data_IF_940526102482
#
_entry.id   IF_940526102482
#
_cell.length_a   1.000
_cell.length_b   1.000
_cell.length_c   1.000
_cell.angle_alpha   90.00
_cell.angle_beta   90.00
_cell.angle_gamma   90.00
#
_symmetry.space_group_name_H-M   'P 1'
#
loop_
_entity.id
_entity.type
_entity.pdbx_description
1 polymer ?
#
# COMPACT_ATOMS: atom_id res chain seq x y z
N UNK A 1 6.47 63.20 0.99
CA UNK A 1 5.04 62.76 0.81
C UNK A 1 4.55 61.57 0.54
N UNK A 2 4.17 61.03 1.53
CA UNK A 2 2.98 59.72 1.63
C UNK A 2 3.61 58.64 1.34
N UNK A 3 4.04 57.59 2.31
CA UNK A 3 4.01 56.45 2.76
C UNK A 3 2.64 55.50 2.40
N UNK A 4 3.19 54.70 2.21
CA UNK A 4 1.99 53.25 2.03
C UNK A 4 2.80 52.24 3.07
N UNK A 5 1.90 51.89 3.97
CA UNK A 5 1.99 50.38 4.60
C UNK A 5 1.08 49.17 4.16
N UNK A 6 2.10 48.41 4.11
CA UNK A 6 1.57 46.89 3.75
C UNK A 6 1.81 46.37 4.57
N UNK A 7 0.91 46.12 5.96
CA UNK A 7 1.22 44.75 6.76
C UNK A 7 1.23 43.41 6.25
N UNK A 8 1.56 42.40 6.16
CA UNK A 8 2.06 41.17 6.09
C UNK A 8 2.01 41.01 7.35
N UNK A 9 0.60 40.23 7.67
CA UNK A 9 0.56 39.44 8.76
C UNK A 9 0.96 38.18 8.73
N UNK A 10 2.07 37.80 9.29
CA UNK A 10 2.38 36.66 9.89
C UNK A 10 1.33 35.31 10.58
N UNK A 11 0.83 34.39 10.12
CA UNK A 11 0.22 33.67 11.12
C UNK A 11 1.02 32.69 11.83
N UNK A 12 0.79 32.90 12.60
CA UNK A 12 1.97 31.98 13.88
C UNK A 12 1.78 30.57 13.61
N UNK A 13 2.59 29.96 13.09
CA UNK A 13 2.68 28.17 12.84
C UNK A 13 2.66 28.18 14.82
N UNK A 14 1.63 26.94 15.06
CA UNK A 14 1.07 26.62 16.15
C UNK A 14 1.69 25.39 16.69
N UNK A 15 3.03 25.19 17.17
CA UNK A 15 3.48 24.48 17.59
C UNK A 15 2.92 22.90 18.26
N UNK A 16 2.22 21.95 17.95
CA UNK A 16 1.99 21.35 18.66
C UNK A 16 2.97 20.18 18.87
N UNK A 17 2.73 19.96 20.46
CA UNK A 17 3.14 19.35 21.19
C UNK A 17 4.12 18.00 21.14
N UNK A 18 4.75 17.75 20.72
CA UNK A 18 5.50 15.97 20.39
C UNK A 18 5.44 14.99 21.39
N UNK A 19 4.97 14.96 22.35
CA UNK A 19 5.11 14.79 23.69
C UNK A 19 4.09 13.32 24.30
N UNK A 20 2.89 13.46 23.14
CA UNK A 20 2.23 12.35 23.93
C UNK A 20 1.80 11.10 22.93
N UNK A 21 2.96 10.20 22.50
CA UNK A 21 2.80 9.31 21.50
C UNK A 21 3.53 8.18 21.84
N UNK A 22 3.78 8.36 22.60
CA UNK A 22 5.15 7.23 23.06
C UNK A 22 4.94 6.58 24.57
N UNK A 23 3.34 6.35 24.78
CA UNK A 23 3.23 5.51 25.61
C UNK A 23 1.83 4.31 25.70
N UNK A 24 1.72 4.21 24.74
CA UNK A 24 0.49 3.04 24.33
C UNK A 24 0.91 1.90 23.68
N UNK A 25 1.73 1.34 23.15
CA UNK A 25 1.63 0.00 22.44
C UNK A 25 2.22 -1.32 23.57
N UNK A 26 2.07 -1.38 24.89
CA UNK A 26 2.32 -2.26 25.59
C UNK A 26 0.57 -2.54 26.06
N UNK A 27 0.03 -3.78 25.65
CA UNK A 27 -1.11 -4.15 26.59
C UNK A 27 -2.45 -4.78 25.45
N UNK A 28 -2.31 -5.44 24.63
CA UNK A 28 -3.24 -6.59 24.89
C UNK A 28 -2.64 -7.82 24.13
N UNK A 29 -2.63 -8.49 24.05
CA UNK A 29 -2.34 -9.77 23.75
C UNK A 29 -3.26 -10.97 23.28
N UNK A 30 -4.12 -10.48 22.69
CA UNK A 30 -5.24 -11.49 22.24
C UNK A 30 -4.98 -13.00 21.22
N UNK A 31 -4.94 -13.97 22.12
CA UNK A 31 -4.22 -15.77 20.35
C UNK A 31 -5.06 -15.35 19.29
N UNK A 32 -4.39 -14.35 18.74
CA UNK A 32 -4.95 -15.25 16.90
C UNK A 32 -5.10 -17.36 17.11
N UNK A 33 -6.57 -17.31 16.89
CA UNK A 33 -6.62 -18.90 16.50
C UNK A 33 -6.32 -19.18 15.32
N UNK A 34 -5.50 -20.05 15.63
CA UNK A 34 -4.54 -20.64 14.23
C UNK A 34 -5.44 -20.77 13.50
N UNK A 35 -5.29 -19.85 12.16
CA UNK A 35 -6.21 -20.03 10.72
C UNK A 35 -5.59 -21.54 10.53
N UNK A 36 -6.65 -22.15 9.97
CA UNK A 36 -6.14 -23.20 9.09
C UNK A 36 -5.75 -22.65 7.65
N UNK A 37 -4.54 -22.80 7.10
CA UNK A 37 -4.84 -22.78 5.43
C UNK A 37 -5.92 -22.98 4.56
N UNK A 38 -6.62 -21.68 4.23
CA UNK A 38 -7.71 -22.01 3.54
C UNK A 38 -7.33 -22.11 2.00
N UNK A 39 -7.32 -23.01 1.32
CA UNK A 39 -6.96 -23.03 -0.40
C UNK A 39 -7.37 -21.89 -0.67
N UNK A 40 -6.48 -21.32 -1.91
CA UNK A 40 -6.36 -19.44 -2.14
C UNK A 40 -7.57 -19.87 -3.13
N UNK A 41 -8.62 -18.93 -2.50
CA UNK A 41 -9.84 -18.25 -3.61
C UNK A 41 -9.64 -18.01 -4.90
N UNK A 42 -10.22 -18.92 -5.44
CA UNK A 42 -10.08 -18.52 -7.15
C UNK A 42 -9.76 -17.17 -7.51
N UNK A 43 -9.60 -16.28 -8.54
CA UNK A 43 -9.79 -15.34 -8.78
C UNK A 43 -10.94 -14.89 -9.90
N UNK A 44 -11.55 -14.25 -9.36
CA UNK A 44 -12.95 -13.79 -10.41
C UNK A 44 -12.43 -13.41 -11.68
N UNK A 45 -13.61 -14.63 -12.77
CA UNK A 45 -12.79 -14.68 -13.94
C UNK A 45 -13.56 -13.32 -14.78
N UNK A 46 -14.48 -12.36 -13.97
CA UNK A 46 -14.71 -11.62 -15.09
C UNK A 46 -13.82 -10.19 -15.25
N UNK A 47 -12.80 -10.24 -13.85
CA UNK A 47 -11.66 -9.23 -13.85
C UNK A 47 -11.03 -9.63 -15.14
N UNK A 48 -10.63 -10.94 -15.13
CA UNK A 48 -9.97 -11.12 -16.59
C UNK A 48 -10.40 -10.46 -17.97
N UNK A 49 -11.54 -10.75 -18.08
CA UNK A 49 -12.63 -10.18 -19.39
C UNK A 49 -12.92 -8.77 -19.88
N UNK A 50 -12.45 -7.98 -18.69
CA UNK A 50 -12.80 -6.37 -19.16
C UNK A 50 -11.73 -5.46 -19.28
N UNK A 51 -10.37 -5.88 -18.28
CA UNK A 51 -9.43 -5.46 -19.20
C UNK A 51 -8.60 -5.92 -20.20
N UNK A 52 -7.88 -4.79 -20.98
CA UNK A 52 -7.33 -5.18 -22.19
C UNK A 52 -6.31 -5.89 -21.88
N UNK A 53 -6.05 -6.12 -20.74
CA UNK A 53 -4.80 -6.77 -20.28
C UNK A 53 -4.94 -8.67 -20.41
N UNK A 54 -4.12 -9.64 -21.48
CA UNK A 54 -4.25 -10.68 -21.42
C UNK A 54 -3.20 -10.81 -20.07
N UNK A 55 -3.86 -11.23 -18.88
CA UNK A 55 -3.14 -11.82 -17.39
C UNK A 55 -2.77 -12.99 -17.32
N UNK A 56 -2.37 -13.49 -17.58
CA UNK A 56 -1.95 -15.21 -17.21
C UNK A 56 -1.53 -15.46 -15.68
N UNK A 57 -2.89 -16.24 -14.80
CA UNK A 57 -1.92 -16.42 -13.32
C UNK A 57 -1.11 -17.64 -13.10
N UNK A 58 -0.21 -17.38 -12.78
CA UNK A 58 0.78 -18.66 -12.48
C UNK A 58 0.98 -19.00 -11.00
N UNK A 59 0.11 -19.82 -10.63
CA UNK A 59 0.45 -19.97 -8.99
C UNK A 59 0.66 -21.40 -8.91
N UNK A 60 0.44 -22.20 -9.22
CA UNK A 60 0.27 -24.14 -9.07
C UNK A 60 1.51 -24.51 -9.07
N UNK A 61 2.41 -24.08 -10.56
CA UNK A 61 3.17 -24.85 -11.69
C UNK A 61 4.57 -24.44 -10.65
N UNK A 62 4.87 -23.60 -9.46
CA UNK A 62 6.06 -23.09 -9.50
C UNK A 62 6.73 -23.46 -7.66
N UNK A 63 5.44 -24.16 -7.36
CA UNK A 63 6.04 -24.27 -5.69
C UNK A 63 5.90 -22.89 -4.89
N UNK A 64 5.45 -21.85 -5.50
CA UNK A 64 5.43 -20.83 -4.62
C UNK A 64 4.40 -20.57 -3.83
N UNK A 65 4.13 -19.84 -2.27
CA UNK A 65 3.06 -19.86 -1.78
C UNK A 65 2.16 -18.30 -2.40
N UNK A 66 2.73 -17.63 -3.13
CA UNK A 66 2.08 -16.04 -3.44
C UNK A 66 1.83 -16.38 -5.16
N UNK A 67 1.12 -15.90 -5.71
CA UNK A 67 0.18 -15.93 -7.05
C UNK A 67 0.87 -14.54 -7.80
N UNK A 68 1.37 -15.01 -9.06
CA UNK A 68 1.87 -14.04 -10.01
C UNK A 68 0.79 -13.76 -10.77
N UNK A 69 0.01 -12.48 -11.39
CA UNK A 69 -0.24 -11.84 -12.22
C UNK A 69 0.72 -11.38 -12.91
N UNK A 70 0.50 -11.12 -14.59
CA UNK A 70 1.67 -10.51 -15.47
C UNK A 70 -0.10 -10.03 -16.40
N UNK A 71 0.63 -9.02 -16.55
CA UNK A 71 -0.16 -8.06 -17.39
C UNK A 71 0.98 -7.34 -18.41
N UNK A 72 0.29 -7.16 -19.83
CA UNK A 72 1.11 -7.03 -21.17
C UNK A 72 0.73 -5.39 -21.39
N UNK A 73 1.25 -4.72 -21.54
CA UNK A 73 1.13 -2.91 -22.00
C UNK A 73 2.49 -3.11 -23.30
N UNK A 74 1.65 -3.47 -24.36
CA UNK A 74 3.31 -2.95 -25.59
C UNK A 74 4.39 -3.71 -25.34
N UNK A 75 5.43 -3.37 -24.54
CA UNK A 75 6.29 -3.78 -24.89
C UNK A 75 7.09 -4.03 -23.18
N UNK A 76 6.30 -3.67 -22.17
CA UNK A 76 5.99 -3.07 -20.90
C UNK A 76 5.46 -4.54 -20.35
N UNK A 77 5.97 -5.24 -19.18
CA UNK A 77 4.87 -5.94 -18.14
C UNK A 77 5.29 -5.38 -17.28
N UNK A 78 3.71 -5.36 -16.41
CA UNK A 78 3.92 -4.86 -15.00
C UNK A 78 3.61 -6.40 -14.48
N UNK A 79 4.01 -7.28 -13.51
CA UNK A 79 4.18 -8.35 -13.32
C UNK A 79 3.30 -8.10 -11.27
N UNK A 80 2.88 -8.79 -10.98
CA UNK A 80 1.97 -8.29 -9.83
C UNK A 80 2.01 -9.36 -8.74
N UNK A 81 2.94 -9.83 -7.91
CA UNK A 81 2.93 -10.68 -7.05
C UNK A 81 1.74 -10.67 -5.76
N UNK A 82 0.94 -11.21 -5.85
CA UNK A 82 0.19 -11.11 -4.32
C UNK A 82 0.16 -12.04 -3.24
N UNK A 83 1.02 -11.90 -2.11
CA UNK A 83 1.05 -12.58 -0.86
C UNK A 83 -0.20 -13.79 -0.62
N UNK A 84 -0.40 -14.81 0.65
CA UNK A 84 -1.26 -15.16 0.92
C UNK A 84 -2.01 -14.43 2.20
N UNK A 85 -3.27 -14.79 2.60
CA UNK A 85 -3.95 -14.21 3.58
C UNK A 85 -3.07 -13.46 4.87
N UNK A 86 -2.36 -14.68 5.12
CA UNK A 86 -1.39 -14.11 6.47
C UNK A 86 -0.23 -13.16 6.16
N UNK A 87 0.11 -12.75 5.00
CA UNK A 87 0.82 -11.77 4.45
C UNK A 87 -0.34 -10.35 4.17
N UNK A 88 -1.35 -10.21 4.25
CA UNK A 88 -2.24 -9.29 4.26
C UNK A 88 -2.83 -9.14 2.58
N UNK A 89 -2.55 -10.29 1.80
CA UNK A 89 -3.00 -9.85 0.15
C UNK A 89 -1.87 -8.43 -0.47
N UNK A 90 -0.81 -9.02 0.03
CA UNK A 90 0.09 -7.52 -0.49
C UNK A 90 0.33 -7.92 -1.58
N UNK A 91 0.66 -6.56 -2.34
CA UNK A 91 0.71 -6.88 -3.93
C UNK A 91 2.20 -5.61 -3.79
N UNK A 92 2.98 -6.96 -4.73
CA UNK A 92 4.30 -6.32 -4.78
C UNK A 92 4.44 -5.85 -6.42
N UNK A 93 4.52 -4.73 -7.11
CA UNK A 93 4.70 -4.65 -8.38
C UNK A 93 5.68 -4.48 -9.03
N UNK A 94 6.31 -5.22 -9.93
CA UNK A 94 7.71 -5.05 -10.53
C UNK A 94 7.31 -4.78 -12.34
N UNK A 95 7.59 -4.03 -12.17
CA UNK A 95 7.54 -3.30 -13.77
C UNK A 95 9.02 -3.78 -14.82
N UNK A 96 8.32 -4.62 -15.58
CA UNK A 96 9.81 -5.27 -16.53
C UNK A 96 9.71 -4.46 -17.63
N UNK A 97 10.56 -3.32 -17.80
CA UNK A 97 11.07 -2.45 -19.23
C UNK A 97 11.57 -3.34 -19.94
N UNK A 98 12.29 -2.52 -20.56
CA UNK A 98 13.28 -2.29 -21.92
C UNK A 98 14.50 -3.52 -21.86
N UNK A 99 15.22 -3.30 -20.51
CA UNK A 99 16.80 -3.48 -19.95
C UNK A 99 16.58 -3.96 -18.33
N UNK A 100 15.71 -3.53 -17.44
CA UNK A 100 15.43 -3.54 -16.22
C UNK A 100 14.03 -3.75 -15.84
N UNK A 101 14.43 -4.41 -14.49
CA UNK A 101 12.79 -4.40 -13.32
C UNK A 101 13.11 -3.15 -12.61
N UNK A 102 11.59 -2.58 -12.48
CA UNK A 102 11.64 -1.35 -10.94
C UNK A 102 10.65 -2.35 -10.64
N UNK A 103 10.81 -1.98 -8.72
CA UNK A 103 10.17 -3.12 -7.77
C UNK A 103 9.49 -2.07 -7.37
N UNK A 104 8.16 -1.74 -6.88
CA UNK A 104 7.20 -1.33 -6.09
C UNK A 104 6.43 -2.05 -5.01
N UNK A 105 7.00 -1.64 -3.42
CA UNK A 105 6.84 -1.97 -2.02
C UNK A 105 7.79 -3.50 -1.93
N UNK A 106 7.86 -3.88 -0.28
CA UNK A 106 8.55 -5.31 0.02
C UNK A 106 8.02 -6.43 0.47
N UNK A 107 6.54 -6.13 0.58
CA UNK A 107 5.78 -7.17 1.26
C UNK A 107 6.39 -7.41 2.72
N UNK A 108 5.10 -7.95 3.65
CA UNK A 108 5.01 -8.29 5.32
C UNK A 108 5.76 -9.06 5.68
N UNK A 109 6.10 -9.87 4.89
CA UNK A 109 6.47 -11.46 5.32
C UNK A 109 8.16 -11.70 4.48
N UNK A 110 8.93 -11.84 5.08
CA UNK A 110 10.51 -11.93 4.64
C UNK A 110 10.26 -13.44 3.79
N UNK A 111 9.68 -14.53 3.41
CA UNK A 111 9.71 -15.77 2.96
C UNK A 111 8.67 -14.67 1.23
N UNK A 112 7.74 -14.26 1.43
CA UNK A 112 7.08 -13.64 0.47
C UNK A 112 8.11 -12.99 -0.41
N UNK A 113 8.83 -12.14 0.28
CA UNK A 113 10.26 -11.06 -0.25
C UNK A 113 10.99 -11.91 -1.10
N UNK A 114 11.48 -13.03 -0.58
CA UNK A 114 12.13 -14.02 -1.12
C UNK A 114 11.60 -14.75 -2.07
N UNK A 115 10.33 -14.74 -2.25
CA UNK A 115 9.48 -15.44 -3.70
C UNK A 115 9.60 -14.26 -4.50
N UNK A 116 9.41 -13.00 -4.30
CA UNK A 116 9.57 -11.72 -5.31
C UNK A 116 10.70 -11.96 -5.81
N UNK A 117 11.72 -11.96 -4.81
CA UNK A 117 13.69 -11.78 -5.13
C UNK A 117 13.35 -12.65 -6.31
N UNK A 118 13.07 -14.17 -5.93
CA UNK A 118 13.45 -15.18 -6.70
C UNK A 118 12.44 -15.71 -8.49
N UNK A 119 11.35 -14.60 -8.48
CA UNK A 119 10.77 -14.13 -9.47
C UNK A 119 11.20 -13.31 -10.63
N UNK A 120 12.04 -12.32 -9.91
CA UNK A 120 12.78 -11.34 -10.20
C UNK A 120 14.08 -11.40 -11.15
N UNK A 121 14.39 -12.64 -10.47
CA UNK A 121 16.15 -13.02 -10.60
C UNK A 121 15.35 -13.86 -11.99
N UNK A 122 14.56 -15.30 -11.80
CA UNK A 122 13.94 -15.58 -13.19
C UNK A 122 13.98 -14.83 -14.29
N UNK A 123 13.64 -13.67 -14.51
CA UNK A 123 13.00 -12.63 -15.61
C UNK A 123 14.65 -12.50 -16.35
N UNK A 124 15.60 -12.67 -15.86
CA UNK A 124 16.88 -12.20 -16.11
C UNK A 124 17.30 -10.53 -16.81
N UNK A 125 16.55 -9.93 -16.65
CA UNK A 125 17.12 -8.57 -16.14
C UNK A 125 17.70 -8.16 -14.98
N UNK A 126 18.60 -7.04 -14.68
CA UNK A 126 18.67 -6.57 -13.55
C UNK A 126 17.69 -5.67 -12.80
N UNK A 127 17.78 -5.57 -11.23
CA UNK A 127 16.68 -4.51 -10.98
C UNK A 127 17.06 -2.85 -10.64
N UNK A 128 16.46 -2.26 -11.76
CA UNK A 128 17.26 -0.64 -11.45
C UNK A 128 17.13 0.01 -10.07
N UNK A 129 16.19 0.07 -9.44
CA UNK A 129 15.50 0.43 -8.38
C UNK A 129 14.31 -0.47 -7.75
N UNK A 130 14.34 -0.23 -6.36
CA UNK A 130 13.13 -0.20 -5.49
C UNK A 130 12.22 0.95 -4.97
N UNK A 131 10.74 0.99 -5.13
CA UNK A 131 10.16 2.36 -4.93
C UNK A 131 9.41 2.38 -3.99
N UNK A 132 9.17 2.66 -2.56
CA UNK A 132 8.21 2.89 -1.24
C UNK A 132 7.25 3.19 -1.82
N UNK A 133 5.83 2.89 -1.63
CA UNK A 133 4.72 3.92 -1.64
C UNK A 133 4.48 4.78 -0.91
N UNK A 134 4.73 3.99 0.62
CA UNK A 134 4.24 4.43 1.71
C UNK A 134 5.04 3.92 2.78
N UNK A 135 4.38 4.37 4.13
CA UNK A 135 5.19 3.98 5.45
C UNK A 135 4.29 3.05 6.31
N UNK A 136 3.34 2.06 5.80
CA UNK A 136 3.23 0.98 6.52
C UNK A 136 4.26 -0.14 6.38
N UNK A 137 3.66 -0.97 7.21
CA UNK A 137 4.88 -1.92 7.61
C UNK A 137 5.05 -3.22 6.72
N UNK A 138 3.79 -3.32 5.84
CA UNK A 138 3.42 -4.70 5.01
C UNK A 138 4.10 -4.23 3.43
N UNK A 139 4.45 -2.47 3.48
CA UNK A 139 5.18 -2.44 2.29
C UNK A 139 6.23 -2.53 1.96
N UNK A 140 7.23 -2.37 3.19
CA UNK A 140 8.86 -2.14 3.37
C UNK A 140 9.24 -3.06 4.19
N UNK A 141 8.88 -4.16 5.36
CA UNK A 141 9.12 -5.28 5.67
C UNK A 141 10.27 -5.67 5.21
N UNK A 142 10.15 -6.60 4.10
CA UNK A 142 10.77 -7.35 2.74
C UNK A 142 11.67 -6.79 2.35
N UNK A 143 11.96 -5.09 2.39
CA UNK A 143 13.24 -4.49 1.93
C UNK A 143 14.32 -5.42 2.53
N UNK A 144 14.68 -5.75 3.52
CA UNK A 144 15.71 -6.79 3.80
C UNK A 144 15.87 -7.56 3.57
N UNK A 145 14.80 -8.38 2.80
CA UNK A 145 15.18 -9.52 1.42
C UNK A 145 15.75 -8.83 0.11
N UNK A 146 15.57 -7.85 0.06
CA UNK A 146 15.32 -7.66 -1.58
C UNK A 146 16.75 -6.58 -1.84
N UNK A 147 16.69 -5.63 -0.51
CA UNK A 147 18.16 -5.15 -0.63
C UNK A 147 19.46 -6.29 -0.89
N UNK A 148 19.26 -7.27 0.35
CA UNK A 148 20.49 -8.13 -0.02
C UNK A 148 20.27 -8.97 -1.02
N UNK A 149 19.20 -9.19 -1.65
CA UNK A 149 18.97 -10.17 -3.07
C UNK A 149 19.36 -9.04 -4.23
N UNK A 150 19.17 -8.22 -4.18
CA UNK A 150 19.38 -7.00 -5.21
C UNK A 150 20.19 -5.90 -4.32
N UNK A 151 21.68 -5.82 -4.51
CA UNK A 151 22.53 -4.64 -3.76
C UNK A 151 22.90 -3.63 -4.44
N UNK A 152 23.11 -3.68 -5.99
CA UNK A 152 23.00 -2.75 -6.86
C UNK A 152 21.67 -1.66 -6.74
N UNK A 153 20.48 -2.18 -6.39
CA UNK A 153 19.55 -1.70 -6.59
C UNK A 153 19.31 -0.64 -5.62
N UNK A 154 19.05 0.95 -5.52
CA UNK A 154 18.74 1.66 -4.51
C UNK A 154 17.34 1.85 -4.27
N UNK A 155 16.62 2.52 -2.77
CA UNK A 155 15.74 2.03 -2.88
C UNK A 155 14.88 3.49 -2.55
N UNK A 156 14.37 3.59 -3.25
CA UNK A 156 13.76 5.38 -3.25
C UNK A 156 12.42 5.21 -2.44
N UNK A 157 12.07 6.51 -2.28
CA UNK A 157 10.75 7.22 -1.77
C UNK A 157 10.77 8.30 -1.55
N UNK A 158 9.11 9.14 -1.75
CA UNK A 158 8.88 10.44 -1.12
C UNK A 158 9.49 10.63 -0.38
N UNK A 159 10.58 12.32 -0.27
CA UNK A 159 10.70 13.00 0.93
C UNK A 159 9.59 13.01 2.21
N UNK A 160 10.21 12.41 3.16
CA UNK A 160 9.80 12.36 4.31
C UNK A 160 9.15 10.70 4.72
N UNK A 161 9.12 10.15 3.96
CA UNK A 161 8.88 8.41 4.21
C UNK A 161 10.16 8.15 5.07
N UNK A 162 10.99 8.54 4.55
CA UNK A 162 12.89 7.90 5.67
C UNK A 162 12.11 8.24 6.55
N UNK A 163 11.64 9.36 7.16
CA UNK A 163 11.71 10.07 8.44
C UNK A 163 10.81 9.37 9.27
N UNK A 164 9.53 9.03 8.73
CA UNK A 164 8.37 8.19 9.22
C UNK A 164 8.84 6.82 9.64
N UNK A 165 9.59 6.33 8.95
CA UNK A 165 10.40 5.09 8.97
C UNK A 165 11.25 5.10 9.95
N UNK A 166 12.03 5.86 9.94
CA UNK A 166 13.28 6.40 11.26
C UNK A 166 12.61 6.42 12.70
N UNK A 167 11.04 7.33 12.68
CA UNK A 167 10.83 7.13 13.84
C UNK A 167 9.68 6.34 14.62
N UNK A 168 9.59 5.49 13.23
CA UNK A 168 8.43 4.76 13.99
C UNK A 168 8.39 3.08 13.57
N UNK A 169 8.98 2.92 12.65
CA UNK A 169 9.45 1.98 11.78
C UNK A 169 9.87 0.21 12.70
N UNK A 170 11.15 0.46 13.29
CA UNK A 170 11.30 -0.61 14.29
C UNK A 170 10.27 -0.64 15.53
N UNK A 171 9.67 -0.35 16.27
CA UNK A 171 8.61 -0.09 16.92
C UNK A 171 7.14 -0.53 16.44
N UNK A 172 7.29 -0.46 14.80
CA UNK A 172 6.11 -1.51 14.37
C UNK A 172 6.40 -2.53 14.25
N UNK A 173 7.75 -3.22 13.34
CA UNK A 173 8.18 -4.26 13.68
C UNK A 173 8.27 -5.32 14.83
N UNK A 174 8.55 -4.33 15.79
CA UNK A 174 8.41 -5.26 17.02
C UNK A 174 7.27 -5.58 17.49
N UNK A 175 6.25 -4.69 17.20
CA UNK A 175 4.92 -4.56 17.39
C UNK A 175 3.88 -5.96 16.57
N UNK A 176 4.53 -6.59 15.41
CA UNK A 176 4.45 -7.40 14.71
C UNK A 176 5.34 -8.70 15.11
N UNK A 177 6.73 -8.72 15.79
CA UNK A 177 7.62 -10.03 15.64
C UNK A 177 6.50 -11.03 16.90
N UNK A 178 5.65 -10.53 17.59
CA UNK A 178 5.07 -11.62 18.82
C UNK A 178 4.02 -12.35 17.69
N UNK A 179 3.58 -12.22 16.12
CA UNK A 179 2.82 -12.59 16.06
C UNK A 179 3.55 -13.85 14.86
N UNK A 180 4.68 -12.89 13.82
CA UNK A 180 5.25 -13.37 13.27
C UNK A 180 6.54 -13.63 13.35
N UNK A 181 7.34 -14.23 14.03
CA UNK A 181 8.52 -14.40 14.75
C UNK A 181 9.69 -13.83 13.55
N UNK A 182 10.35 -14.75 13.03
CA UNK A 182 11.15 -14.72 12.50
C UNK A 182 10.85 -14.19 10.84
N UNK A 183 9.93 -14.51 10.69
CA UNK A 183 9.12 -14.25 9.24
C UNK A 183 9.29 -12.56 9.09
N UNK A 184 9.20 -11.73 9.78
CA UNK A 184 8.94 -10.36 9.52
C UNK A 184 10.86 -9.93 9.88
N UNK A 185 10.97 -8.91 9.40
CA UNK A 185 12.05 -7.93 9.16
C UNK A 185 13.10 -7.80 10.27
N UNK A 186 14.54 -8.09 10.89
CA UNK A 186 14.65 -7.41 11.86
C UNK A 186 15.17 -6.39 12.33
N UNK A 187 15.18 -5.08 11.00
CA UNK A 187 15.57 -3.82 11.50
C UNK A 187 14.93 -3.15 9.81
N UNK A 188 14.83 -2.36 10.06
CA UNK A 188 14.39 -1.13 9.05
C UNK A 188 15.02 -1.02 8.05
N UNK A 189 14.76 -0.99 7.25
CA UNK A 189 16.04 -0.82 6.06
C UNK A 189 14.84 0.87 5.24
N UNK A 190 16.23 1.28 5.41
CA UNK A 190 15.84 2.85 4.93
C UNK A 190 15.78 2.95 3.27
N UNK A 191 14.68 4.13 2.87
CA UNK A 191 15.50 4.84 1.79
C UNK A 191 16.64 5.27 1.89
N UNK A 192 17.03 5.30 0.53
CA UNK A 192 18.47 6.04 0.40
C UNK A 192 18.89 6.85 -0.78
N UNK A 193 17.12 6.84 -1.53
CA UNK A 193 16.90 8.31 -2.32
C UNK A 193 15.50 9.06 -2.46
N UNK A 194 15.69 10.27 -2.66
CA UNK A 194 14.45 10.62 -3.08
C UNK A 194 13.53 10.44 -4.42
N UNK A 195 12.16 9.72 -4.41
CA UNK A 195 11.33 10.21 -5.62
C UNK A 195 11.28 11.41 -6.02
N UNK A 196 11.24 12.18 -6.96
CA UNK A 196 11.29 13.45 -7.47
C UNK A 196 9.52 13.39 -8.38
N UNK A 197 8.82 14.46 -7.54
CA UNK A 197 7.53 14.48 -8.48
C UNK A 197 6.97 14.68 -9.70
N UNK A 198 5.97 14.30 -10.49
CA UNK A 198 6.11 14.76 -12.04
C UNK A 198 6.64 13.54 -12.88
N UNK A 199 7.04 14.15 -14.09
CA UNK A 199 7.18 13.25 -15.38
C UNK A 199 8.65 13.00 -15.14
N UNK A 200 9.30 11.53 -15.24
CA UNK A 200 10.66 11.34 -15.13
C UNK A 200 10.67 10.27 -16.10
N UNK A 201 11.45 9.58 -16.57
CA UNK A 201 11.89 8.73 -17.68
C UNK A 201 12.79 7.67 -16.94
N UNK A 202 12.02 6.36 -16.41
CA UNK A 202 13.18 5.27 -16.35
C UNK A 202 12.90 3.89 -17.27
N UNK A 203 13.98 3.52 -17.66
CA UNK A 203 14.06 2.32 -18.47
C UNK A 203 13.73 2.62 -19.51
N UNK A 204 13.31 3.98 -20.01
CA UNK A 204 12.62 4.05 -21.12
C UNK A 204 10.92 3.97 -20.96
N UNK A 205 10.40 4.02 -19.87
CA UNK A 205 9.11 3.86 -19.57
C UNK A 205 8.71 5.36 -18.68
N UNK A 206 7.70 5.85 -19.15
CA UNK A 206 7.29 7.27 -18.53
C UNK A 206 6.14 7.06 -17.31
N UNK A 207 6.91 7.81 -16.19
CA UNK A 207 6.11 7.79 -14.97
C UNK A 207 6.21 9.03 -15.02
N UNK A 208 4.79 9.37 -13.75
CA UNK A 208 3.86 10.57 -13.43
C UNK A 208 4.17 10.28 -12.17
N UNK A 209 5.44 10.59 -11.45
CA UNK A 209 5.15 10.50 -9.78
C UNK A 209 3.50 11.53 -9.19
N UNK A 210 3.79 11.12 -8.54
CA UNK A 210 1.96 12.40 -7.34
C UNK A 210 2.05 11.46 -6.14
N UNK A 211 2.42 13.01 -5.43
CA UNK A 211 2.06 12.65 -3.74
C UNK A 211 1.12 13.22 -3.23
N UNK A 212 0.59 12.16 -2.39
CA UNK A 212 -0.71 12.66 -1.56
C UNK A 212 -0.87 12.64 -0.06
N UNK A 213 -1.64 13.33 0.79
CA UNK A 213 -0.74 12.91 1.89
C UNK A 213 -2.37 13.00 2.65
N UNK A 214 -2.41 12.59 3.76
CA UNK A 214 -3.52 12.66 4.72
C UNK A 214 -4.66 11.43 3.76
N UNK A 215 -4.81 10.73 2.89
CA UNK A 215 -5.37 10.00 2.46
C UNK A 215 -5.56 8.67 3.65
N UNK A 216 -5.34 7.55 3.24
CA UNK A 216 -5.31 6.05 3.80
C UNK A 216 -3.85 6.16 4.91
N UNK A 217 -3.01 6.85 4.79
CA UNK A 217 -1.47 7.30 5.02
C UNK A 217 -1.42 8.76 5.40
N UNK A 218 -0.52 9.20 6.42
CA UNK A 218 -0.15 10.39 6.38
C UNK A 218 0.63 10.77 4.87
N UNK A 219 1.08 10.07 4.17
CA UNK A 219 1.89 10.24 2.91
C UNK A 219 2.04 9.22 2.32
N UNK A 220 1.44 9.63 0.90
CA UNK A 220 1.96 8.18 -0.09
C UNK A 220 2.46 8.42 -1.55
N UNK A 221 2.27 7.83 -2.23
CA UNK A 221 3.19 8.10 -3.91
C UNK A 221 1.98 7.29 -4.34
N UNK A 222 2.10 7.74 -5.57
CA UNK A 222 1.09 7.23 -6.70
C UNK A 222 1.80 7.55 -7.78
N UNK A 223 1.41 6.50 -9.10
CA UNK A 223 2.42 6.85 -9.97
C UNK A 223 1.48 6.72 -11.78
N UNK A 224 1.55 7.16 -12.54
CA UNK A 224 0.88 7.27 -13.58
C UNK A 224 1.54 6.77 -14.48
N UNK A 225 1.19 5.42 -15.63
CA UNK A 225 2.18 5.03 -16.89
C UNK A 225 1.21 5.70 -17.95
N UNK A 226 1.63 6.36 -18.41
CA UNK A 226 0.58 7.32 -19.78
C UNK A 226 0.51 6.63 -20.47
N UNK A 227 1.62 5.71 -21.45
CA UNK A 227 2.01 5.30 -22.60
C UNK A 227 0.72 3.70 -22.49
N UNK A 228 1.00 3.54 -21.12
CA UNK A 228 0.56 2.14 -20.60
C UNK A 228 -1.00 2.21 -19.88
N UNK A 229 -1.41 3.29 -19.76
CA UNK A 229 -2.79 3.66 -19.09
C UNK A 229 -2.72 3.56 -17.99
N UNK A 230 -2.27 3.20 -17.34
CA UNK A 230 -1.87 1.86 -15.63
C UNK A 230 -2.15 3.27 -14.80
N UNK A 231 -2.34 3.31 -13.67
CA UNK A 231 -2.85 4.10 -12.46
C UNK A 231 -2.00 3.35 -11.23
N UNK A 232 -1.13 3.27 -10.90
CA UNK A 232 -0.58 2.73 -9.74
C UNK A 232 -0.98 3.76 -8.45
N UNK A 233 -2.32 3.41 -8.15
CA UNK A 233 -3.03 3.64 -6.69
C UNK A 233 -2.30 3.14 -5.42
N UNK A 234 -1.50 1.92 -5.19
CA UNK A 234 -1.30 1.18 -4.26
C UNK A 234 -2.31 1.29 -2.96
N UNK A 235 -2.27 1.72 -1.89
CA UNK A 235 -3.43 1.69 -0.84
C UNK A 235 -4.36 2.97 -0.83
N UNK A 236 -3.73 3.68 -1.95
CA UNK A 236 -4.97 4.94 -1.84
C UNK A 236 -6.20 4.08 -2.34
N UNK A 237 -6.16 3.07 -3.48
CA UNK A 237 -7.68 2.52 -4.14
C UNK A 237 -7.43 1.05 -3.31
N UNK A 238 -8.84 0.24 -2.59
CA UNK A 238 -8.48 -0.88 -2.45
C UNK A 238 -10.01 -1.83 -3.32
N UNK A 239 -9.39 -2.86 -3.79
CA UNK A 239 -10.04 -3.87 -4.21
C UNK A 239 -11.81 -3.92 -3.71
N UNK A 240 -13.18 -4.30 -4.46
CA UNK A 240 -14.61 -4.18 -3.88
C UNK A 240 -14.39 -5.62 -3.42
N UNK A 241 -13.57 -6.15 -3.05
CA UNK A 241 -13.62 -7.81 -2.48
C UNK A 241 -13.21 -7.91 -1.28
N UNK A 242 -12.53 -6.62 -0.53
CA UNK A 242 -11.40 -6.29 0.45
C UNK A 242 -12.42 -5.43 1.25
N UNK A 243 -11.76 -5.81 2.68
CA UNK A 243 -11.95 -4.85 3.63
C UNK A 243 -10.84 -3.64 3.63
N UNK A 244 -11.06 -2.38 3.27
CA UNK A 244 -10.26 -0.88 3.83
C UNK A 244 -9.65 -1.21 4.63
N UNK A 245 -8.00 -0.79 4.89
CA UNK A 245 -7.44 -0.33 5.85
C UNK A 245 -7.41 1.04 6.38
N UNK A 246 -8.56 1.34 7.17
CA UNK A 246 -8.97 2.31 8.15
C UNK A 246 -8.28 2.45 9.38
N UNK A 247 -7.19 3.12 9.35
CA UNK A 247 -5.52 3.47 10.49
C UNK A 247 -6.44 4.38 11.00
N UNK A 248 -6.43 5.64 10.06
CA UNK A 248 -6.19 7.02 11.02
C UNK A 248 -7.93 8.07 10.40
N UNK A 249 -8.02 8.81 10.92
CA UNK A 249 -9.74 9.39 10.72
C UNK A 249 -9.65 10.16 9.64
N UNK A 250 -8.74 10.38 8.36
CA UNK A 250 -8.65 11.06 6.99
C UNK A 250 -9.54 10.80 6.55
N UNK A 251 -10.66 10.67 7.12
CA UNK A 251 -11.96 9.90 6.04
C UNK A 251 -12.13 10.85 4.52
N UNK A 252 -12.74 11.88 5.22
CA UNK A 252 -13.03 13.16 4.11
C UNK A 252 -11.83 14.12 3.47
N UNK A 253 -10.71 13.95 3.97
CA UNK A 253 -9.23 14.24 2.85
C UNK A 253 -9.17 13.13 2.08
N UNK A 254 -9.23 11.58 2.39
CA UNK A 254 -9.38 10.84 1.85
C UNK A 254 -9.94 10.64 0.16
N UNK A 255 -11.51 10.93 0.69
CA UNK A 255 -12.28 10.69 -0.10
C UNK A 255 -12.31 11.97 -1.83
N UNK A 256 -11.83 13.21 -1.01
CA UNK A 256 -11.12 14.26 -2.04
C UNK A 256 -9.77 13.83 -2.99
N UNK A 257 -8.66 13.42 -2.27
CA UNK A 257 -8.00 12.55 -3.07
C UNK A 257 -8.80 11.19 -4.30
N UNK A 258 -9.57 10.56 -3.44
CA UNK A 258 -10.11 9.28 -4.49
C UNK A 258 -10.66 10.40 -5.84
N UNK A 259 -11.57 11.76 -5.68
CA UNK A 259 -12.12 12.08 -6.18
C UNK A 259 -11.10 12.66 -7.48
N UNK A 260 -9.91 13.22 -7.12
CA UNK A 260 -8.81 13.64 -7.63
C UNK A 260 -8.43 12.68 -8.65
N UNK A 261 -8.02 11.23 -7.95
CA UNK A 261 -8.10 10.15 -9.10
C UNK A 261 -8.81 9.56 -10.25
N UNK A 262 -10.32 9.97 -10.07
CA UNK A 262 -11.24 9.57 -10.96
C UNK A 262 -11.69 10.69 -11.73
N UNK A 263 -11.05 12.10 -12.00
CA UNK A 263 -11.01 13.19 -12.55
C UNK A 263 -9.90 12.61 -13.81
N UNK A 264 -9.00 11.85 -13.73
CA UNK A 264 -7.77 11.29 -14.27
C UNK A 264 -8.41 10.79 -15.36
N UNK A 265 -8.98 10.70 -16.45
CA UNK A 265 -9.34 10.17 -17.57
C UNK A 265 -8.07 9.10 -18.39
N UNK A 266 -8.75 8.27 -18.70
CA UNK A 266 -8.07 6.90 -19.83
C UNK A 266 -7.12 5.99 -19.61
N UNK A 267 -7.25 5.85 -17.18
CA UNK A 267 -6.21 4.97 -16.38
C UNK A 267 -7.55 4.46 -15.95
N UNK A 268 -8.05 3.01 -17.07
CA UNK A 268 -9.04 2.39 -16.91
C UNK A 268 -8.45 0.60 -15.99
N UNK A 269 -6.74 0.61 -15.88
CA UNK A 269 -6.62 -0.33 -15.24
C UNK A 269 -5.68 0.69 -13.84
N UNK A 270 -5.75 -0.06 -12.95
CA UNK A 270 -5.55 0.64 -11.45
C UNK A 270 -5.08 -0.71 -11.33
N UNK A 271 -3.57 -0.56 -10.54
CA UNK A 271 -3.00 -1.18 -9.78
C UNK A 271 -2.84 -1.04 -8.08
N UNK A 272 -2.87 -1.75 -7.48
CA UNK A 272 -3.52 -1.73 -5.86
C UNK A 272 -2.08 -2.31 -4.83
N UNK A 273 -2.53 -1.96 -3.67
CA UNK A 273 -1.51 -2.62 -2.83
C UNK A 273 -1.90 -3.98 -1.94
N UNK A 274 -3.23 -4.11 -1.88
CA UNK A 274 -3.97 -5.67 -1.81
C UNK A 274 -4.59 -6.10 -2.80
N UNK A 275 -4.29 -7.13 -2.94
CA UNK A 275 -5.13 -7.99 -4.04
C UNK A 275 -4.77 -7.60 -5.58
N UNK A 276 -5.36 -8.16 -6.49
CA UNK A 276 -4.69 -8.15 -7.80
C UNK A 276 -5.25 -6.77 -8.43
N UNK A 277 -4.84 -6.36 -9.67
CA UNK A 277 -5.31 -5.17 -10.51
C UNK A 277 -6.56 -5.18 -10.47
N UNK A 278 -7.21 -4.05 -10.51
CA UNK A 278 -8.78 -3.67 -10.41
C UNK A 278 -9.38 -2.66 -11.55
N UNK A 279 -10.53 -2.77 -12.38
CA UNK A 279 -10.82 -1.41 -12.88
C UNK A 279 -10.75 -0.70 -12.23
N UNK A 280 -11.12 0.80 -12.97
CA UNK A 280 -11.73 2.04 -12.08
C UNK A 280 -12.83 2.50 -11.29
N UNK A 281 -13.88 1.47 -11.65
CA UNK A 281 -15.05 1.59 -10.82
C UNK A 281 -14.66 1.27 -9.03
N UNK A 282 -13.53 0.57 -9.08
CA UNK A 282 -13.28 0.23 -7.81
C UNK A 282 -12.48 2.05 -6.50
N UNK A 283 -12.83 2.55 -7.37
CA UNK A 283 -12.09 4.09 -6.82
C UNK A 283 -13.97 4.41 -6.00
N UNK A 284 -15.03 4.48 -6.89
CA UNK A 284 -16.54 4.58 -6.83
C UNK A 284 -16.41 3.70 -4.97
N UNK A 285 -16.33 2.45 -5.26
CA UNK A 285 -16.17 1.23 -4.26
C UNK A 285 -15.23 1.57 -3.18
N UNK A 286 -14.28 1.99 -2.96
CA UNK A 286 -13.56 2.36 -2.11
C UNK A 286 -13.81 3.74 -1.46
N UNK A 287 -14.63 4.83 -2.37
CA UNK A 287 -15.44 6.08 -2.22
C UNK A 287 -16.72 5.35 -0.63
N UNK A 288 -17.34 4.35 -1.51
CA UNK A 288 -18.58 3.71 -0.59
C UNK A 288 -18.40 3.13 0.96
N UNK A 289 -17.24 2.55 0.99
CA UNK A 289 -16.70 1.82 2.10
C UNK A 289 -15.92 3.13 2.60
N UNK A 290 -15.49 4.04 2.58
CA UNK A 290 -14.96 5.19 3.00
C UNK A 290 -16.33 5.85 4.00
N UNK A 291 -16.91 6.63 3.23
CA UNK A 291 -18.27 6.70 3.70
C UNK A 291 -19.07 6.02 4.66
N UNK A 292 -19.02 4.66 4.62
CA UNK A 292 -19.97 4.24 5.60
C UNK A 292 -18.70 3.56 6.52
N UNK A 293 -17.64 3.63 6.34
CA UNK A 293 -17.01 3.56 7.53
C UNK A 293 -16.60 4.56 8.52
N UNK A 294 -16.64 6.16 8.02
CA UNK A 294 -17.10 7.65 8.62
C UNK A 294 -18.52 7.48 9.83
N UNK A 295 -18.99 7.26 8.75
CA UNK A 295 -21.07 7.34 9.34
C UNK A 295 -20.55 6.21 10.90
N UNK A 296 -20.09 4.86 10.74
CA UNK A 296 -19.86 4.13 11.57
C UNK A 296 -19.16 4.47 12.80
N UNK A 297 -18.23 4.64 12.39
CA UNK A 297 -16.83 5.38 13.16
C UNK A 297 -17.67 7.01 14.33
N UNK A 298 -18.45 7.49 13.73
CA UNK A 298 -19.39 8.36 14.18
C UNK A 298 -20.23 8.00 15.17
N UNK A 299 -21.03 6.88 14.82
CA UNK A 299 -21.59 6.09 15.60
C UNK A 299 -21.22 5.05 16.71
N UNK A 300 -20.17 5.25 16.54
CA UNK A 300 -19.54 4.12 17.66
C UNK A 300 -18.81 4.25 18.80
N UNK A 301 -18.95 3.84 20.08
CA UNK A 301 -18.60 4.34 21.00
C UNK A 301 -17.00 3.78 21.32
N UNK A 302 -17.17 2.60 20.54
CA UNK A 302 -15.32 1.93 20.89
C UNK A 302 -15.11 1.27 19.66
N UNK A 303 -13.75 0.63 19.68
CA UNK A 303 -13.36 -0.37 18.10
C UNK A 303 -14.15 -1.38 18.34
N UNK A 304 -14.25 -1.99 19.12
CA UNK A 304 -15.41 -3.55 19.14
C UNK A 304 -16.83 -3.27 17.83
N UNK A 305 -17.42 -2.11 18.77
CA UNK A 305 -19.13 -1.62 17.89
C UNK A 305 -18.36 -1.29 16.66
N UNK A 306 -17.20 -0.62 16.66
CA UNK A 306 -17.05 -0.02 15.27
C UNK A 306 -16.96 -1.32 14.04
N UNK A 307 -15.84 -1.89 14.21
CA UNK A 307 -15.11 -3.51 13.64
C UNK A 307 -16.64 -4.35 13.55
N UNK A 308 -17.66 -4.66 14.90
CA UNK A 308 -18.61 -5.48 14.07
C UNK A 308 -19.60 -4.35 13.00
N UNK A 309 -19.77 -3.35 13.09
CA UNK A 309 -20.65 -2.55 12.07
C UNK A 309 -20.20 -2.71 10.83
N UNK A 310 -19.06 -2.32 11.07
CA UNK A 310 -18.25 -2.54 9.62
C UNK A 310 -18.23 -3.52 8.82
N UNK A 311 -18.08 -4.54 9.24
CA UNK A 311 -17.87 -5.93 8.95
C UNK A 311 -19.65 -6.56 8.63
N UNK A 312 -20.32 -6.24 9.56
CA UNK A 312 -21.68 -6.51 9.37
C UNK A 312 -22.23 -5.55 7.96
N UNK A 313 -22.02 -4.58 7.49
CA UNK A 313 -22.08 -3.63 6.38
C UNK A 313 -21.22 -3.96 5.18
N UNK A 314 -20.29 -4.86 5.01
CA UNK A 314 -19.87 -5.43 4.32
C UNK A 314 -19.57 -6.76 4.46
N UNK A 315 -20.51 -8.24 4.36
CA UNK A 315 -20.25 -9.09 4.68
C UNK A 315 -19.82 -10.39 4.18
N UNK A 316 -19.30 -9.67 3.02
CA UNK A 316 -18.94 -10.52 1.81
C UNK A 316 -17.58 -9.93 1.51
N UNK A 317 -16.99 -9.25 2.33
CA UNK A 317 -15.24 -8.76 1.75
C UNK A 317 -14.41 -9.46 2.92
N UNK A 318 -13.12 -10.34 2.19
CA UNK A 318 -12.29 -10.48 2.26
C UNK A 318 -11.26 -9.73 3.65
N UNK A 319 -10.68 -10.59 4.36
CA UNK A 319 -9.85 -9.68 5.51
C UNK A 319 -10.49 -8.88 6.55
N UNK A 320 -11.85 -9.69 7.25
CA UNK A 320 -11.87 -9.08 8.19
C UNK A 320 -11.19 -9.25 9.78
N UNK A 321 -10.07 -9.24 9.85
CA UNK A 321 -9.10 -9.70 10.61
C UNK A 321 -8.79 -8.38 10.87
N UNK A 322 -8.35 -7.71 9.24
CA UNK A 322 -8.16 -6.74 9.12
C UNK A 322 -8.46 -5.20 9.74
N UNK A 323 -10.02 -5.17 9.88
CA UNK A 323 -11.16 -4.81 10.52
C UNK A 323 -10.47 -4.51 11.86
N UNK A 324 -10.81 -5.30 12.47
CA UNK A 324 -10.12 -5.22 14.16
C UNK A 324 -8.87 -4.84 14.35
N UNK A 325 -7.97 -4.86 13.14
CA UNK A 325 -6.31 -3.91 13.57
C UNK A 325 -7.11 -2.90 13.67
N UNK A 326 -7.36 -2.47 12.29
CA UNK A 326 -7.64 -1.11 12.04
C UNK A 326 -8.46 -0.58 13.03
N UNK A 327 -9.74 -1.14 13.59
CA UNK A 327 -10.32 -0.33 14.80
C UNK A 327 -9.47 -0.05 15.89
N UNK A 328 -8.72 -0.93 16.23
CA UNK A 328 -8.00 -0.74 17.23
C UNK A 328 -6.96 0.23 17.00
N UNK A 329 -6.27 0.87 16.01
CA UNK A 329 -5.44 1.56 16.26
C UNK A 329 -6.45 3.06 15.71
N UNK A 330 -7.63 3.23 15.28
CA UNK A 330 -8.16 4.38 14.73
C UNK A 330 -8.90 4.83 15.96
N UNK A 331 -9.27 3.95 17.12
CA UNK A 331 -9.46 4.85 18.57
C UNK A 331 -8.64 4.55 19.45
N UNK A 332 -7.53 3.65 19.13
CA UNK A 332 -6.22 4.37 20.20
C UNK A 332 -5.55 6.12 19.82
N UNK A 333 -6.01 6.62 19.09
CA UNK A 333 -5.92 7.85 18.49
C UNK A 333 -6.63 8.70 19.27
N UNK A 334 -7.89 8.20 20.37
CA UNK A 334 -8.87 9.18 20.66
C UNK A 334 -8.35 9.38 22.01
N UNK A 335 -7.44 8.33 22.36
CA UNK A 335 -7.60 8.45 24.14
C UNK A 335 -6.19 9.33 23.93
#
# INVERSE_FOLDING_TARGET
MLSSNSGFQRLSQAAMSRSRFLRLAAGALLPFVGLRPSAAAAPNPELAQNSGASGTMDAAASGRMGAILVSQFGPVKIHSYLSPLDGFRVNTQMIEGPTAVIIFDGQLLLPYADEVASYVQALGKPVDRIILSHAHTDHWSGLQVLTARFPDARVFALDGIADQLRARGQARLDSFRPIYGERIATKVTLPTETVTEGLQQIDGITYDFKRFVDAESDLQLAALLPEQKVLMAFDLVFSPNEHVFTVVDHFDHWMIVLDQLDVLQGYDTITIGHDTPVHRSAIDSTITYIKRAKEIHAASADAKTYSESLKAAFPDRQLASMVDFSAKLLYAARR
#
